data_IF_138221828346
#
_entry.id   IF_138221828346
#
_cell.length_a   1.000
_cell.length_b   1.000
_cell.length_c   1.000
_cell.angle_alpha   90.00
_cell.angle_beta   90.00
_cell.angle_gamma   90.00
#
_symmetry.space_group_name_H-M   'P 1'
#
loop_
_entity.id
_entity.type
_entity.pdbx_description
1 polymer ?
#
# COMPACT_ATOMS: atom_id res chain seq x y z
N UNK A 1 -22.77 -5.50 13.83
CA UNK A 1 -22.52 -6.81 14.97
C UNK A 1 -21.06 -5.93 15.72
N UNK A 2 -20.63 -6.16 16.48
CA UNK A 2 -19.13 -5.49 16.64
C UNK A 2 -18.31 -6.70 17.61
N UNK A 3 -16.94 -6.28 18.06
CA UNK A 3 -16.42 -6.84 18.69
C UNK A 3 -15.92 -5.71 19.75
N UNK A 4 -16.33 -6.26 20.84
CA UNK A 4 -16.08 -5.88 22.51
C UNK A 4 -14.98 -6.45 23.16
N UNK A 5 -14.20 -4.86 23.59
CA UNK A 5 -13.32 -5.80 24.52
C UNK A 5 -13.23 -5.17 26.11
N UNK A 6 -13.22 -6.09 26.57
CA UNK A 6 -13.28 -5.52 28.24
C UNK A 6 -12.04 -5.82 28.96
N UNK A 7 -11.48 -5.02 29.96
CA UNK A 7 -10.51 -5.11 30.65
C UNK A 7 -10.52 -5.07 31.97
N UNK A 8 -10.08 -6.12 32.58
CA UNK A 8 -10.15 -6.41 34.65
C UNK A 8 -8.60 -6.06 35.11
N UNK A 9 -8.17 -5.59 35.31
CA UNK A 9 -6.91 -5.51 36.03
C UNK A 9 -7.26 -6.36 37.65
N UNK A 10 -5.90 -7.07 37.94
CA UNK A 10 -5.88 -8.45 38.97
C UNK A 10 -4.41 -8.33 39.82
N UNK A 11 -4.21 -7.53 40.74
CA UNK A 11 -2.91 -7.30 40.79
C UNK A 11 -2.02 -6.57 39.96
N UNK A 12 -0.87 -7.62 39.21
CA UNK A 12 0.04 -6.92 38.54
C UNK A 12 0.07 -7.51 36.93
N UNK A 13 -1.58 -8.29 36.78
CA UNK A 13 -2.45 -8.50 35.84
C UNK A 13 -3.33 -8.27 35.26
N UNK A 14 -3.37 -7.50 33.79
CA UNK A 14 -4.26 -6.80 32.77
C UNK A 14 -4.92 -8.52 32.21
N UNK A 15 -6.25 -8.35 32.81
CA UNK A 15 -6.91 -9.62 31.74
C UNK A 15 -8.10 -9.06 30.39
N UNK A 16 -7.79 -9.21 29.63
CA UNK A 16 -8.57 -8.70 28.68
C UNK A 16 -10.00 -9.98 27.91
N UNK A 17 -10.71 -9.38 27.46
CA UNK A 17 -11.54 -10.63 27.11
C UNK A 17 -12.40 -9.69 25.63
N UNK A 18 -12.44 -10.51 24.57
CA UNK A 18 -12.76 -10.12 23.27
C UNK A 18 -14.02 -10.84 23.17
N UNK A 19 -15.04 -9.98 22.70
CA UNK A 19 -16.62 -10.60 22.71
C UNK A 19 -17.39 -9.92 21.33
N UNK A 20 -17.63 -10.88 20.80
CA UNK A 20 -18.62 -10.63 19.52
C UNK A 20 -19.73 -10.43 20.05
N UNK A 21 -20.33 -9.28 19.60
CA UNK A 21 -21.70 -8.85 20.21
C UNK A 21 -22.81 -8.11 18.94
N UNK A 22 -23.94 -8.63 19.15
CA UNK A 22 -25.14 -7.58 18.43
C UNK A 22 -26.09 -7.24 19.57
N UNK A 23 -26.53 -5.92 18.49
CA UNK A 23 -27.39 -5.19 19.15
C UNK A 23 -28.71 -5.33 18.11
N UNK A 24 -30.02 -5.48 19.13
CA UNK A 24 -31.35 -6.02 18.70
C UNK A 24 -32.32 -4.88 19.40
N UNK A 25 -33.63 -5.37 18.82
CA UNK A 25 -34.59 -4.70 19.65
C UNK A 25 -35.37 -6.01 19.97
N UNK A 26 -36.37 -5.27 21.24
CA UNK A 26 -36.73 -6.83 21.19
C UNK A 26 -38.06 -5.24 22.78
N UNK A 27 -39.15 -5.73 22.45
CA UNK A 27 -40.46 -4.79 22.86
C UNK A 27 -40.49 -3.55 22.90
N UNK A 28 -39.80 -2.96 21.74
CA UNK A 28 -39.56 -1.12 21.55
C UNK A 28 -38.18 -0.87 22.40
N UNK A 29 -37.45 -1.86 22.94
CA UNK A 29 -35.97 -1.67 23.42
C UNK A 29 -34.91 -2.68 22.78
N UNK A 30 -33.87 -1.33 23.47
CA UNK A 30 -32.39 -1.98 22.29
C UNK A 30 -32.05 -3.11 23.60
N UNK A 31 -31.73 -4.41 23.47
CA UNK A 31 -30.91 -5.19 24.05
C UNK A 31 -29.42 -5.25 23.33
N UNK A 32 -28.42 -6.02 23.83
CA UNK A 32 -27.26 -6.47 23.70
C UNK A 32 -27.05 -8.06 23.56
N UNK A 33 -26.76 -8.56 22.68
CA UNK A 33 -26.38 -10.19 22.73
C UNK A 33 -25.12 -10.66 22.69
N UNK A 34 -24.68 -11.29 23.45
CA UNK A 34 -23.47 -11.99 23.00
C UNK A 34 -23.17 -13.00 22.75
N UNK A 35 -22.67 -13.51 21.01
CA UNK A 35 -22.69 -14.33 20.33
C UNK A 35 -21.90 -15.51 20.63
N UNK A 36 -20.31 -15.33 21.02
CA UNK A 36 -19.08 -15.47 20.92
C UNK A 36 -18.22 -15.32 21.73
N UNK A 37 -17.33 -15.49 22.68
CA UNK A 37 -16.24 -15.17 23.33
C UNK A 37 -15.06 -15.51 22.33
N UNK A 38 -14.30 -14.32 21.86
CA UNK A 38 -13.15 -14.07 20.76
C UNK A 38 -11.74 -14.55 21.68
N UNK A 39 -11.73 -14.39 22.71
CA UNK A 39 -10.19 -14.59 23.52
C UNK A 39 -9.26 -15.53 23.14
N UNK A 40 -9.82 -16.75 22.55
CA UNK A 40 -8.97 -17.73 22.32
C UNK A 40 -8.34 -17.60 21.22
N UNK A 41 -8.67 -16.35 20.25
CA UNK A 41 -8.18 -16.30 19.17
C UNK A 41 -7.04 -15.54 18.77
N UNK A 42 -5.53 -15.80 18.06
CA UNK A 42 -5.01 -14.42 17.51
C UNK A 42 -5.24 -13.70 17.79
N UNK A 43 -4.56 -12.40 18.16
CA UNK A 43 -4.69 -10.82 18.40
C UNK A 43 -5.06 -10.61 16.73
N UNK A 44 -4.40 -10.79 15.78
CA UNK A 44 -3.69 -10.75 14.33
C UNK A 44 -5.34 -10.77 14.07
N UNK A 45 -6.49 -11.83 14.77
CA UNK A 45 -7.41 -12.78 13.81
C UNK A 45 -8.70 -12.21 14.46
N UNK A 46 -8.44 -11.45 15.55
CA UNK A 46 -9.38 -10.54 16.19
C UNK A 46 -9.59 -9.13 15.82
N UNK A 47 -8.39 -8.74 15.38
CA UNK A 47 -8.23 -7.52 14.60
C UNK A 47 -8.80 -7.36 13.37
N UNK A 48 -8.65 -8.07 12.81
CA UNK A 48 -9.62 -8.81 11.30
C UNK A 48 -11.18 -8.69 11.19
N UNK A 49 -11.32 -9.24 12.31
CA UNK A 49 -13.16 -9.80 12.59
C UNK A 49 -13.25 -7.88 13.09
N UNK A 50 -12.50 -7.49 14.15
CA UNK A 50 -13.26 -5.61 14.11
C UNK A 50 -12.78 -5.15 13.28
N UNK A 51 -12.46 -5.02 11.88
CA UNK A 51 -11.82 -4.31 11.07
C UNK A 51 -13.00 -4.39 9.78
N UNK A 52 -13.19 -5.68 9.62
CA UNK A 52 -14.34 -6.27 8.46
C UNK A 52 -15.59 -6.47 9.09
N UNK A 53 -15.98 -5.93 10.36
CA UNK A 53 -17.09 -5.35 11.21
C UNK A 53 -17.35 -4.22 11.20
N UNK A 54 -16.32 -3.43 10.61
CA UNK A 54 -16.41 -1.94 10.88
C UNK A 54 -16.50 -1.50 9.69
N UNK A 55 -16.89 -2.46 8.76
CA UNK A 55 -16.84 -2.61 6.56
C UNK A 55 -15.35 -2.17 6.09
N UNK A 56 -13.95 -2.49 6.64
CA UNK A 56 -12.75 -2.51 5.81
C UNK A 56 -12.82 -3.54 5.44
N UNK A 57 -12.52 -3.45 4.18
CA UNK A 57 -11.89 -4.46 2.94
C UNK A 57 -10.78 -5.11 3.29
N UNK A 58 -9.93 -6.51 3.43
CA UNK A 58 -9.18 -7.05 3.39
C UNK A 58 -8.80 -7.61 2.65
N UNK A 59 -7.17 -7.94 1.58
CA UNK A 59 -7.08 -8.60 0.35
C UNK A 59 -5.74 -9.73 1.14
N UNK A 60 -6.32 -11.10 0.77
CA UNK A 60 -5.09 -12.21 0.79
C UNK A 60 -4.07 -11.63 0.62
N UNK A 61 -3.11 -11.49 1.70
CA UNK A 61 -1.53 -11.55 0.91
C UNK A 61 -1.07 -12.10 -0.19
N UNK A 62 -0.57 -12.14 -1.17
CA UNK A 62 0.08 -12.91 -2.44
C UNK A 62 -1.19 -13.33 -3.53
N UNK A 63 -2.75 -12.77 -2.78
CA UNK A 63 -3.90 -13.36 -3.67
C UNK A 63 -4.40 -11.97 -4.17
N UNK A 64 -5.18 -11.39 -5.57
CA UNK A 64 -5.92 -10.53 -5.80
C UNK A 64 -5.05 -9.14 -6.31
N UNK A 65 -3.19 -9.87 -6.68
CA UNK A 65 -2.92 -9.30 -7.33
C UNK A 65 -2.39 -9.55 -8.87
N UNK A 66 -2.34 -8.90 -9.89
CA UNK A 66 -1.86 -9.87 -11.28
C UNK A 66 -0.58 -8.79 -11.70
N UNK A 67 0.31 -9.43 -12.10
CA UNK A 67 1.43 -8.74 -12.55
C UNK A 67 0.81 -8.27 -13.92
N UNK A 68 0.65 -7.02 -14.22
CA UNK A 68 0.39 -6.88 -15.68
C UNK A 68 1.65 -6.42 -16.34
N UNK A 69 2.97 -5.99 -15.86
CA UNK A 69 4.07 -5.53 -16.71
C UNK A 69 5.21 -5.94 -15.48
N UNK A 70 6.30 -6.46 -15.82
CA UNK A 70 7.52 -6.10 -15.08
C UNK A 70 8.82 -5.28 -16.24
N UNK A 71 9.27 -4.50 -15.53
CA UNK A 71 10.29 -3.63 -16.27
C UNK A 71 11.62 -3.11 -15.60
N UNK A 72 12.72 -3.42 -16.12
CA UNK A 72 14.15 -3.15 -15.41
C UNK A 72 13.51 -1.46 -15.01
N UNK A 73 13.95 -1.39 -13.44
CA UNK A 73 13.79 -0.28 -13.00
C UNK A 73 15.08 0.66 -12.02
N UNK A 74 15.44 -0.28 -11.50
CA UNK A 74 16.73 -0.01 -10.69
C UNK A 74 18.12 1.01 -10.93
N UNK A 75 18.57 0.79 -12.27
CA UNK A 75 19.44 1.15 -12.66
C UNK A 75 18.45 3.31 -13.41
N UNK A 76 17.47 3.08 -14.07
CA UNK A 76 16.88 4.32 -13.95
C UNK A 76 16.45 5.14 -13.06
N UNK A 77 16.01 4.45 -11.80
CA UNK A 77 15.58 4.72 -10.25
C UNK A 77 16.99 5.47 -9.44
N UNK A 78 18.15 5.05 -9.78
CA UNK A 78 19.64 5.13 -9.37
C UNK A 78 19.72 6.28 -9.76
N UNK A 79 19.88 6.36 -11.23
CA UNK A 79 20.15 7.78 -11.89
C UNK A 79 19.61 9.02 -12.05
N UNK A 80 17.91 8.49 -11.76
CA UNK A 80 17.03 9.84 -11.46
C UNK A 80 16.97 10.61 -10.26
N UNK A 81 17.14 9.76 -8.56
CA UNK A 81 17.38 10.16 -7.78
C UNK A 81 18.86 10.54 -7.76
N UNK A 82 20.00 10.16 -8.52
CA UNK A 82 21.03 11.73 -8.28
C UNK A 82 20.51 12.68 -9.15
N UNK A 83 20.25 12.66 -10.62
CA UNK A 83 20.08 14.07 -10.96
C UNK A 83 18.82 15.01 -10.22
N UNK A 84 18.00 13.97 -9.61
CA UNK A 84 17.24 14.90 -8.63
C UNK A 84 18.47 15.84 -7.26
N UNK A 85 19.01 15.17 -6.79
CA UNK A 85 19.56 15.49 -5.79
C UNK A 85 20.53 16.53 -6.47
N UNK A 86 21.09 16.50 -7.54
CA UNK A 86 21.80 17.78 -8.62
C UNK A 86 20.50 18.60 -8.88
N UNK A 87 19.12 18.82 -8.68
CA UNK A 87 18.22 19.41 -9.03
C UNK A 87 18.35 19.79 -10.28
N UNK A 88 18.76 18.83 -11.23
CA UNK A 88 19.04 18.63 -12.51
C UNK A 88 17.60 18.75 -13.45
N UNK A 89 16.23 18.43 -13.04
CA UNK A 89 15.14 18.68 -13.62
C UNK A 89 14.66 20.31 -13.51
N UNK A 90 14.88 20.72 -12.74
CA UNK A 90 14.98 22.26 -12.35
C UNK A 90 15.51 23.39 -13.40
N UNK A 91 16.59 22.94 -13.67
CA UNK A 91 17.36 23.26 -15.16
C UNK A 91 16.81 23.24 -16.29
N UNK A 92 15.46 22.33 -16.80
CA UNK A 92 15.09 21.86 -18.23
C UNK A 92 14.36 22.68 -17.77
N UNK A 93 13.59 23.27 -16.89
CA UNK A 93 12.54 24.48 -16.58
C UNK A 93 10.81 24.09 -16.03
N UNK A 94 9.79 24.27 -16.03
CA UNK A 94 9.07 23.66 -15.35
C UNK A 94 8.34 22.66 -15.99
N UNK A 95 7.31 21.97 -15.15
CA UNK A 95 6.88 20.82 -15.50
C UNK A 95 5.99 20.71 -16.94
N UNK A 96 6.37 19.95 -18.08
CA UNK A 96 5.90 19.95 -18.84
C UNK A 96 6.14 18.80 -19.70
N UNK A 97 5.80 18.31 -20.90
CA UNK A 97 5.82 17.17 -21.89
C UNK A 97 6.84 16.62 -22.54
N UNK A 98 7.65 17.93 -22.93
CA UNK A 98 8.61 18.35 -23.76
C UNK A 98 10.05 18.17 -22.53
N UNK A 99 9.42 18.73 -21.13
CA UNK A 99 11.01 18.79 -20.31
C UNK A 99 10.53 16.95 -20.21
N UNK A 100 9.68 16.48 -19.82
CA UNK A 100 10.35 14.88 -19.41
C UNK A 100 10.78 14.27 -20.41
N UNK A 101 10.07 14.38 -21.56
CA UNK A 101 11.11 13.57 -22.90
C UNK A 101 12.69 13.89 -22.94
N UNK A 102 12.71 15.46 -22.51
CA UNK A 102 14.49 15.42 -22.71
C UNK A 102 14.80 14.96 -20.96
N UNK A 103 14.40 15.23 -20.36
CA UNK A 103 14.99 14.88 -19.30
C UNK A 103 15.44 12.84 -19.00
N UNK A 104 14.34 11.97 -19.81
CA UNK A 104 14.37 10.97 -20.04
C UNK A 104 15.51 10.50 -21.32
N UNK A 105 15.33 11.52 -22.47
CA UNK A 105 16.36 11.21 -23.58
C UNK A 105 18.17 11.37 -22.74
N UNK A 106 18.39 12.26 -21.50
CA UNK A 106 19.37 12.72 -20.76
C UNK A 106 19.83 11.56 -20.09
N UNK A 107 18.83 11.01 -19.28
CA UNK A 107 19.12 9.83 -18.19
C UNK A 107 19.44 8.64 -18.67
N UNK A 108 18.94 8.85 -20.30
CA UNK A 108 19.05 7.53 -21.53
C UNK A 108 21.05 7.61 -21.73
N UNK A 109 20.67 8.37 -21.87
CA UNK A 109 22.92 9.12 -22.18
C UNK A 109 23.60 8.73 -21.18
N UNK A 110 23.05 9.03 -19.98
CA UNK A 110 23.70 8.95 -18.42
C UNK A 110 23.96 7.25 -18.36
N UNK A 111 23.01 6.48 -18.79
CA UNK A 111 23.01 5.10 -18.71
C UNK A 111 23.63 4.01 -18.99
N UNK A 112 23.15 4.36 -20.44
CA UNK A 112 23.41 3.37 -21.97
C UNK A 112 23.89 4.19 -22.97
N UNK A 113 24.92 5.25 -23.21
CA UNK A 113 24.57 5.53 -24.54
C UNK A 113 24.58 4.77 -26.03
N UNK A 114 23.79 5.87 -27.13
CA UNK A 114 23.44 4.42 -27.98
C UNK A 114 22.80 5.49 -29.30
N UNK A 115 22.57 4.45 -30.20
CA UNK A 115 21.98 5.60 -31.16
C UNK A 115 20.34 5.73 -31.35
N UNK A 116 20.03 6.52 -32.15
CA UNK A 116 18.78 7.36 -31.35
C UNK A 116 17.91 6.16 -31.08
N UNK A 117 18.12 5.50 -32.67
CA UNK A 117 16.62 3.88 -32.75
C UNK A 117 16.93 3.09 -31.82
N UNK A 118 18.16 2.41 -30.88
CA UNK A 118 18.38 2.06 -30.19
C UNK A 118 17.59 2.56 -28.37
N UNK A 119 18.07 3.93 -28.58
CA UNK A 119 17.46 4.61 -27.57
C UNK A 119 15.82 4.59 -27.49
N UNK A 120 15.26 4.69 -28.51
CA UNK A 120 13.82 4.92 -28.61
C UNK A 120 13.04 3.34 -28.09
N UNK A 121 13.96 2.48 -28.73
CA UNK A 121 13.57 1.00 -28.67
C UNK A 121 13.35 0.54 -26.91
N UNK A 122 14.92 1.22 -26.42
CA UNK A 122 14.85 0.52 -24.90
C UNK A 122 14.03 1.41 -24.20
N UNK A 123 12.93 2.36 -24.20
CA UNK A 123 12.09 2.82 -23.63
C UNK A 123 11.54 1.87 -23.65
N UNK A 124 11.03 1.02 -24.76
CA UNK A 124 9.62 0.18 -24.24
C UNK A 124 10.25 -1.16 -23.60
N UNK A 125 11.51 -1.60 -22.94
CA UNK A 125 12.07 -1.97 -22.47
C UNK A 125 12.23 -1.96 -21.10
N UNK A 126 11.92 -1.02 -20.79
CA UNK A 126 12.74 -0.18 -19.47
C UNK A 126 11.40 0.84 -18.48
N UNK A 127 11.49 1.43 -17.22
CA UNK A 127 10.49 2.29 -16.77
C UNK A 127 10.85 3.89 -17.05
N UNK A 128 12.25 3.76 -18.23
CA UNK A 128 12.71 4.98 -19.07
C UNK A 128 11.79 6.19 -19.45
N UNK A 129 10.99 4.93 -20.37
CA UNK A 129 9.80 4.99 -21.13
C UNK A 129 8.15 5.86 -20.37
N UNK A 130 8.47 5.90 -18.97
CA UNK A 130 7.56 6.57 -18.38
C UNK A 130 7.62 7.49 -17.27
N UNK A 131 8.75 7.90 -17.12
CA UNK A 131 9.65 8.70 -16.87
C UNK A 131 8.95 10.40 -17.52
#
# INVERSE_FOLDING_TARGET
MHVATTRRQHKDKIYETHLLRRSYREDGKVKNETLANLSYLPEETIQVIRESLAGKHHVVAGEGFEIKRSLPHGHVAAIAAMANKLKFPALLGPACRERDIIYALILAGAIRPASKLATSRWFKDSTLGLT
#
